data_IF_731541168031
#
_entry.id   IF_731541168031
#
_cell.length_a   1.000
_cell.length_b   1.000
_cell.length_c   1.000
_cell.angle_alpha   90.00
_cell.angle_beta   90.00
_cell.angle_gamma   90.00
#
_symmetry.space_group_name_H-M   'P 1'
#
loop_
_entity.id
_entity.type
_entity.pdbx_description
1 polymer ?
#
# COMPACT_ATOMS: atom_id res chain seq x y z
N UNK A 1 27.99 -13.32 -0.23
CA UNK A 1 27.18 -12.78 -0.53
C UNK A 1 25.82 -12.64 0.86
N UNK A 2 25.80 -11.59 1.95
CA UNK A 2 24.78 -11.71 2.95
C UNK A 2 23.25 -11.71 2.24
N UNK A 3 22.63 -12.74 1.84
CA UNK A 3 21.06 -12.50 1.21
C UNK A 3 20.21 -11.93 1.50
N UNK A 4 20.41 -11.11 2.72
CA UNK A 4 19.36 -10.52 3.02
C UNK A 4 19.57 -8.58 3.02
N UNK A 5 19.39 -8.18 1.74
CA UNK A 5 20.02 -6.71 1.57
C UNK A 5 18.65 -6.18 0.95
N UNK A 6 18.54 -4.48 1.52
CA UNK A 6 17.71 -3.69 1.24
C UNK A 6 17.45 -2.98 0.20
N UNK A 7 17.88 -2.67 -0.97
CA UNK A 7 18.35 -1.59 -2.08
C UNK A 7 16.90 -0.90 -2.44
N UNK A 8 16.97 0.36 -2.26
CA UNK A 8 16.17 1.85 -2.51
C UNK A 8 16.79 2.42 -3.63
N UNK A 9 16.21 2.49 -4.49
CA UNK A 9 16.57 3.59 -5.76
C UNK A 9 15.51 4.43 -5.84
N UNK A 10 16.20 6.17 -5.21
CA UNK A 10 14.89 7.18 -5.86
C UNK A 10 16.13 7.67 -6.91
N UNK A 11 14.81 8.43 -7.53
CA UNK A 11 15.01 9.35 -8.49
C UNK A 11 14.07 9.70 -9.52
N UNK A 12 13.48 10.72 -10.26
CA UNK A 12 12.60 10.62 -11.49
C UNK A 12 12.54 9.90 -12.23
N UNK A 13 11.00 10.11 -13.37
CA UNK A 13 10.50 8.97 -13.50
C UNK A 13 12.03 8.96 -14.86
N UNK A 14 12.04 7.78 -15.90
CA UNK A 14 12.82 7.83 -17.05
C UNK A 14 14.54 7.92 -16.51
N UNK A 15 14.84 7.87 -15.61
CA UNK A 15 16.06 8.21 -15.38
C UNK A 15 17.07 6.77 -15.31
N UNK A 16 16.26 5.22 -15.68
CA UNK A 16 16.58 4.22 -15.91
C UNK A 16 16.78 3.08 -14.35
N UNK A 17 16.09 3.69 -13.27
CA UNK A 17 15.90 2.78 -12.13
C UNK A 17 15.30 1.49 -12.53
N UNK A 18 14.28 1.18 -13.36
CA UNK A 18 13.40 -0.20 -13.42
C UNK A 18 14.51 -0.99 -14.10
N UNK A 19 15.73 0.01 -14.58
CA UNK A 19 16.73 -0.68 -15.80
C UNK A 19 17.63 -1.32 -15.26
N UNK A 20 18.30 -0.39 -13.79
CA UNK A 20 19.56 -0.66 -13.01
C UNK A 20 18.46 -1.89 -11.92
N UNK A 21 17.75 -1.61 -11.55
CA UNK A 21 17.14 -2.22 -10.56
C UNK A 21 17.01 -3.93 -11.27
N UNK A 22 16.55 -4.14 -12.00
CA UNK A 22 17.04 -5.62 -12.77
C UNK A 22 17.95 -5.84 -13.38
N UNK A 23 19.12 -5.16 -13.80
CA UNK A 23 20.70 -5.33 -13.71
C UNK A 23 21.39 -5.90 -12.47
N UNK A 24 20.67 -5.49 -11.48
CA UNK A 24 21.46 -5.85 -10.51
C UNK A 24 20.72 -7.19 -10.04
N UNK A 25 19.55 -7.10 -9.97
CA UNK A 25 18.51 -8.89 -9.98
C UNK A 25 19.24 -9.50 -10.86
N UNK A 26 19.55 -9.45 -12.23
CA UNK A 26 19.95 -10.52 -12.96
C UNK A 26 21.54 -11.13 -12.55
N UNK A 27 22.00 -10.12 -12.06
CA UNK A 27 23.89 -10.27 -11.44
C UNK A 27 23.70 -10.92 -9.85
N UNK A 28 22.71 -10.72 -9.06
CA UNK A 28 22.38 -11.84 -7.85
C UNK A 28 21.38 -13.01 -8.19
N UNK A 29 20.89 -13.25 -9.20
CA UNK A 29 20.05 -14.11 -9.18
C UNK A 29 20.42 -14.67 -10.79
N UNK A 30 20.72 -15.54 -11.24
CA UNK A 30 21.07 -15.45 -12.92
C UNK A 30 19.79 -16.40 -13.29
N UNK A 31 18.80 -16.97 -12.92
CA UNK A 31 18.02 -17.25 -12.73
C UNK A 31 16.30 -16.40 -13.08
N UNK A 32 16.66 -14.89 -12.69
CA UNK A 32 15.95 -14.05 -12.35
C UNK A 32 15.27 -14.10 -13.50
N UNK A 33 13.59 -13.84 -13.27
CA UNK A 33 12.59 -13.84 -14.05
C UNK A 33 11.76 -12.80 -14.02
N UNK A 34 11.72 -11.77 -14.84
CA UNK A 34 11.13 -10.48 -14.47
C UNK A 34 9.35 -10.63 -14.33
N UNK A 35 9.19 -11.53 -15.22
CA UNK A 35 7.72 -12.45 -15.48
C UNK A 35 7.01 -12.52 -13.73
N UNK A 36 7.97 -12.97 -12.86
CA UNK A 36 8.28 -14.07 -11.28
C UNK A 36 8.38 -13.00 -10.46
N UNK A 37 9.85 -12.38 -10.71
CA UNK A 37 9.96 -11.62 -9.73
C UNK A 37 10.03 -9.68 -9.41
N UNK A 38 9.66 -9.19 -10.27
CA UNK A 38 9.37 -7.83 -10.37
C UNK A 38 7.71 -7.49 -10.38
N UNK A 39 7.43 -7.08 -9.30
CA UNK A 39 6.34 -6.39 -8.79
C UNK A 39 5.49 -5.02 -8.84
N UNK A 40 4.62 -4.90 -9.06
CA UNK A 40 3.47 -3.77 -9.67
C UNK A 40 2.76 -3.28 -8.73
N UNK A 41 2.47 -4.55 -7.66
CA UNK A 41 1.63 -4.80 -5.94
C UNK A 41 2.33 -4.89 -5.09
N UNK A 42 1.87 -4.70 -3.86
CA UNK A 42 2.02 -5.56 -2.60
C UNK A 42 1.26 -6.99 -2.39
N UNK A 43 0.07 -7.20 -3.05
CA UNK A 43 -0.17 -8.54 -2.59
C UNK A 43 0.55 -9.70 -3.19
N UNK A 44 0.84 -9.69 -4.52
CA UNK A 44 0.99 -10.38 -5.40
C UNK A 44 2.87 -10.90 -5.05
N UNK A 45 3.48 -9.65 -3.96
CA UNK A 45 4.86 -9.68 -3.89
C UNK A 45 4.87 -10.55 -2.51
N UNK A 46 4.23 -10.19 -1.57
CA UNK A 46 3.85 -10.71 -0.36
C UNK A 46 3.50 -12.06 -0.56
N UNK A 47 2.79 -12.33 -1.27
CA UNK A 47 2.29 -13.70 -1.51
C UNK A 47 3.97 -14.72 -2.13
N UNK A 48 4.82 -14.31 -3.33
CA UNK A 48 5.84 -14.30 -3.50
C UNK A 48 6.80 -14.56 -2.24
N UNK A 49 7.44 -13.64 -1.80
CA UNK A 49 7.67 -13.20 -0.53
C UNK A 49 7.80 -14.47 0.54
N UNK A 50 6.52 -14.87 1.00
CA UNK A 50 6.15 -15.69 1.74
C UNK A 50 6.58 -17.01 1.30
N UNK A 51 6.46 -17.48 0.20
CA UNK A 51 6.62 -19.02 -0.94
C UNK A 51 8.11 -19.25 -1.02
N UNK A 52 8.86 -17.95 -1.43
CA UNK A 52 10.23 -18.04 -1.64
C UNK A 52 11.12 -18.29 -1.11
N UNK A 53 12.59 -18.63 -0.97
CA UNK A 53 13.41 -18.50 -0.07
C UNK A 53 14.72 -18.03 -1.22
N UNK A 54 16.02 -17.24 -0.46
CA UNK A 54 17.19 -16.70 -1.02
C UNK A 54 17.14 -16.25 -2.49
N UNK A 55 16.40 -15.43 -2.98
CA UNK A 55 16.21 -14.65 -4.07
C UNK A 55 15.71 -13.33 -3.91
N UNK A 56 15.84 -12.75 -5.53
CA UNK A 56 15.60 -11.52 -5.62
C UNK A 56 14.21 -11.24 -5.66
N UNK A 57 13.33 -9.96 -5.18
CA UNK A 57 12.53 -9.11 -6.03
C UNK A 57 12.70 -7.72 -6.27
N UNK A 58 11.66 -7.24 -7.28
CA UNK A 58 11.81 -5.50 -7.46
C UNK A 58 10.43 -5.32 -7.12
N UNK A 59 10.62 -4.35 -6.95
CA UNK A 59 8.97 -3.74 -6.55
C UNK A 59 9.54 -2.34 -7.19
N UNK A 60 8.38 -2.37 -7.91
CA UNK A 60 9.24 -1.46 -9.49
C UNK A 60 7.30 -0.44 -8.82
N UNK A 61 7.88 0.90 -9.00
CA UNK A 61 6.93 2.02 -8.91
C UNK A 61 5.61 1.75 -7.74
N UNK A 62 5.73 1.03 -7.13
CA UNK A 62 4.33 1.00 -6.12
C UNK A 62 4.01 1.81 -5.01
N UNK A 63 4.39 2.79 -4.59
CA UNK A 63 4.35 3.88 -3.83
C UNK A 63 3.15 5.09 -5.26
N UNK A 64 3.79 5.18 -6.44
CA UNK A 64 2.90 5.98 -7.46
C UNK A 64 1.85 5.67 -7.61
N UNK A 65 1.84 4.24 -7.33
CA UNK A 65 0.31 3.81 -7.62
C UNK A 65 -0.92 3.85 -6.74
N UNK A 66 -0.37 4.61 -5.35
CA UNK A 66 -1.26 5.20 -4.26
C UNK A 66 -1.71 6.70 -4.71
N UNK A 67 -2.74 6.56 -4.52
CA UNK A 67 -3.26 8.59 -5.01
C UNK A 67 -3.05 8.81 -3.52
N UNK A 68 -3.49 8.57 -2.47
CA UNK A 68 -2.81 9.03 -1.26
C UNK A 68 -1.79 8.44 -0.71
N UNK A 69 -1.17 9.46 0.42
CA UNK A 69 0.17 9.37 1.01
C UNK A 69 -0.38 8.45 2.38
N UNK A 70 -1.62 8.29 2.77
CA UNK A 70 -1.99 7.68 3.77
C UNK A 70 -2.27 6.04 3.48
N UNK A 71 -2.97 5.57 2.25
CA UNK A 71 -2.79 4.40 1.91
C UNK A 71 -1.48 4.04 1.62
N UNK A 72 -0.27 4.67 0.93
CA UNK A 72 0.90 4.04 0.66
C UNK A 72 1.61 3.56 2.14
N UNK A 73 1.53 4.80 3.54
CA UNK A 73 2.05 4.43 4.27
C UNK A 73 1.35 3.13 4.85
N UNK A 74 0.08 2.98 4.85
CA UNK A 74 -0.02 1.80 5.53
C UNK A 74 0.27 0.16 4.81
N UNK A 75 0.20 0.61 3.50
CA UNK A 75 1.11 -0.84 2.61
C UNK A 75 2.33 -0.70 2.81
N UNK A 76 3.20 0.22 2.27
CA UNK A 76 4.80 0.73 3.42
C UNK A 76 4.62 -0.11 5.22
N UNK A 77 4.38 -0.18 5.94
CA UNK A 77 4.16 -0.58 7.34
C UNK A 77 3.86 -2.27 7.15
N UNK A 78 2.80 -2.57 5.99
CA UNK A 78 2.51 -3.91 6.07
C UNK A 78 3.84 -4.54 5.18
N UNK A 79 4.58 -4.03 4.75
CA UNK A 79 5.90 -4.98 3.74
C UNK A 79 7.15 -4.38 4.87
N UNK A 80 7.17 -3.60 5.34
CA UNK A 80 8.07 -3.45 6.63
C UNK A 80 7.96 -4.68 7.54
N UNK A 81 7.14 -4.23 8.31
CA UNK A 81 6.39 -5.69 9.10
C UNK A 81 6.49 -7.08 8.86
N UNK A 82 6.48 -7.36 7.54
CA UNK A 82 6.47 -8.81 6.70
C UNK A 82 8.32 -8.96 6.90
N UNK A 83 8.80 -7.84 6.08
CA UNK A 83 10.23 -7.99 6.52
C UNK A 83 11.18 -8.10 7.89
N UNK A 84 10.52 -7.35 8.47
CA UNK A 84 11.41 -7.52 10.53
C UNK A 84 11.22 -8.37 10.19
N UNK A 85 10.43 -9.58 9.91
CA UNK A 85 9.49 -10.59 10.68
C UNK A 85 10.52 -12.09 10.23
N UNK A 86 10.34 -12.05 9.00
CA UNK A 86 10.80 -12.95 7.91
C UNK A 86 12.32 -12.89 7.24
N UNK A 87 13.03 -11.63 7.38
CA UNK A 87 14.40 -11.50 6.69
C UNK A 87 15.61 -12.75 7.27
N UNK A 88 15.38 -12.69 8.18
CA UNK A 88 16.43 -13.79 9.14
C UNK A 88 16.15 -15.28 8.73
N UNK A 89 15.21 -15.23 8.36
CA UNK A 89 15.38 -16.51 7.91
C UNK A 89 14.64 -16.88 6.31
N UNK A 90 14.55 -16.21 5.49
CA UNK A 90 13.89 -16.31 4.34
C UNK A 90 15.64 -15.80 3.19
N UNK A 91 16.15 -14.92 3.94
CA UNK A 91 17.46 -14.53 2.45
C UNK A 91 17.28 -14.06 1.46
N UNK A 92 16.00 -13.27 1.25
CA UNK A 92 15.69 -12.76 0.14
C UNK A 92 15.97 -10.95 -0.08
N UNK A 93 16.61 -10.76 -0.93
CA UNK A 93 17.01 -8.75 -1.60
C UNK A 93 15.87 -8.98 -2.14
N UNK A 94 15.69 -7.69 -2.01
CA UNK A 94 14.70 -6.78 -2.09
C UNK A 94 15.06 -5.27 -2.69
N UNK A 95 14.83 -4.92 -3.90
CA UNK A 95 14.94 -4.09 -4.66
C UNK A 95 13.58 -2.86 -4.67
N UNK A 96 13.44 -1.93 -3.87
CA UNK A 96 12.36 -1.05 -4.35
C UNK A 96 12.92 0.07 -5.28
N UNK A 97 12.04 0.57 -6.13
CA UNK A 97 12.18 1.90 -7.09
C UNK A 97 11.12 3.14 -6.29
N UNK A 98 11.55 4.39 -5.96
CA UNK A 98 10.53 5.13 -5.66
C UNK A 98 11.55 6.33 -6.26
N UNK A 99 10.41 7.50 -7.06
CA UNK A 99 10.34 8.51 -7.08
C UNK A 99 11.39 9.64 -6.41
N UNK A 100 10.91 9.58 -4.89
CA UNK A 100 11.70 10.20 -3.89
C UNK A 100 12.03 9.08 -3.10
N UNK A 101 13.40 9.76 -1.92
CA UNK A 101 12.90 8.98 -0.73
C UNK A 101 11.88 9.87 0.02
N UNK A 102 11.31 10.65 0.27
CA UNK A 102 10.13 11.08 0.54
C UNK A 102 9.11 10.08 0.86
N UNK A 103 9.03 9.30 -0.42
CA UNK A 103 7.98 7.91 -0.29
C UNK A 103 8.11 6.86 0.67
N UNK A 104 8.84 7.04 2.23
CA UNK A 104 9.39 6.52 2.58
C UNK A 104 9.25 6.74 4.35
N UNK A 105 8.70 6.49 4.65
CA UNK A 105 9.26 6.54 6.13
C UNK A 105 10.38 6.64 6.88
N UNK A 106 10.49 7.19 7.91
CA UNK A 106 11.94 7.02 8.91
C UNK A 106 12.00 5.58 9.14
N UNK A 107 11.47 4.92 9.97
CA UNK A 107 11.42 3.30 10.28
C UNK A 107 11.58 2.69 9.17
N UNK A 108 11.23 2.55 7.49
CA UNK A 108 11.54 1.92 6.73
C UNK A 108 12.66 2.33 6.43
N UNK A 109 13.62 3.25 6.02
CA UNK A 109 14.70 3.46 5.75
C UNK A 109 15.45 3.04 6.59
N UNK A 110 15.18 3.48 7.94
CA UNK A 110 16.50 2.66 8.99
C UNK A 110 16.30 1.17 8.45
N UNK A 111 15.97 0.49 8.10
CA UNK A 111 15.51 -0.98 7.38
C UNK A 111 16.18 -1.04 5.97
N UNK A 112 16.31 -0.37 4.89
CA UNK A 112 17.08 -0.31 4.20
C UNK A 112 18.49 -0.38 4.47
N UNK A 113 19.52 -1.00 3.54
CA UNK A 113 20.85 -1.48 3.76
C UNK A 113 21.50 -0.29 2.68
N UNK A 114 21.27 -0.20 1.45
CA UNK A 114 21.91 0.46 0.17
C UNK A 114 20.45 1.45 0.21
N UNK A 115 21.16 3.03 -0.36
CA UNK A 115 20.21 3.70 -1.12
C UNK A 115 21.31 4.18 -2.29
N UNK A 116 19.91 4.16 -3.26
CA UNK A 116 21.03 4.23 -4.84
C UNK A 116 20.28 5.51 -5.38
N UNK A 117 20.96 6.77 -5.20
CA UNK A 117 20.14 8.04 -5.81
C UNK A 117 20.35 8.25 -7.33
N UNK A 118 19.49 8.48 -8.21
CA UNK A 118 19.97 8.72 -9.68
C UNK A 118 20.32 9.96 -9.96
N UNK A 119 21.69 10.36 -10.28
CA UNK A 119 21.99 11.46 -11.09
C UNK A 119 21.71 11.66 -12.15
N UNK A 120 22.38 11.09 -12.93
CA UNK A 120 21.59 11.21 -14.26
C UNK A 120 21.12 9.45 -14.81
N UNK A 121 20.94 9.84 -16.07
CA UNK A 121 20.23 8.28 -16.63
C UNK A 121 21.07 6.81 -16.43
N UNK A 122 20.68 6.07 -15.71
CA UNK A 122 21.74 4.86 -15.46
C UNK A 122 22.78 5.66 -14.90
N UNK A 123 23.03 6.34 -13.97
CA UNK A 123 24.04 6.68 -13.61
C UNK A 123 23.61 7.60 -11.82
N UNK A 124 24.07 6.23 -10.67
CA UNK A 124 23.73 6.25 -9.51
C UNK A 124 24.56 6.49 -8.37
N UNK A 125 24.76 7.54 -7.61
CA UNK A 125 25.61 7.56 -6.25
C UNK A 125 24.77 6.68 -5.11
N UNK A 126 26.00 5.94 -4.97
CA UNK A 126 25.50 4.86 -3.44
C UNK A 126 25.29 5.08 -2.14
N UNK A 127 24.98 4.96 -1.73
CA UNK A 127 24.86 5.24 -0.21
C UNK A 127 24.85 4.41 0.62
N UNK A 128 25.82 3.81 1.68
CA UNK A 128 25.28 2.81 2.56
C UNK A 128 24.73 3.55 4.07
N UNK A 129 23.51 2.57 4.00
CA UNK A 129 22.49 3.54 5.33
C UNK A 129 23.37 2.70 6.76
N UNK A 130 23.45 3.47 7.52
CA UNK A 130 24.03 3.28 9.02
C UNK A 130 23.50 4.30 9.86
N UNK A 131 22.61 3.35 11.08
CA UNK A 131 21.87 3.71 12.01
C UNK A 131 23.08 3.41 13.12
N UNK A 132 23.39 4.63 13.61
CA UNK A 132 24.30 5.12 14.77
C UNK A 132 22.94 4.47 15.99
N UNK A 133 23.42 3.57 16.99
CA UNK A 133 22.10 2.52 17.81
C UNK A 133 21.96 3.76 19.39
N UNK A 134 22.81 4.13 19.73
CA UNK A 134 23.11 5.08 20.65
C UNK A 134 21.85 6.39 20.61
N UNK A 135 22.65 7.07 19.35
CA UNK A 135 21.56 8.31 18.40
C UNK A 135 20.46 8.49 18.20
N UNK A 136 20.35 6.97 18.21
CA UNK A 136 19.15 6.47 17.08
C UNK A 136 18.89 7.99 15.80
N UNK A 137 20.32 8.02 15.06
CA UNK A 137 20.24 8.97 14.07
C UNK A 137 20.75 8.21 13.00
N UNK A 138 19.92 8.55 11.69
CA UNK A 138 20.26 7.32 10.79
C UNK A 138 21.04 8.29 9.62
N UNK A 139 22.00 7.94 8.78
CA UNK A 139 22.86 8.94 7.98
C UNK A 139 22.72 7.74 6.85
N UNK A 140 22.93 8.59 5.40
CA UNK A 140 23.57 7.72 4.31
C UNK A 140 24.57 7.88 4.18
N UNK A 141 25.99 7.07 4.04
CA UNK A 141 27.29 7.36 3.89
C UNK A 141 27.52 7.16 2.30
N UNK A 142 27.62 7.93 1.50
CA UNK A 142 28.27 7.88 0.55
C UNK A 142 29.46 6.90 -0.09
N UNK A 143 29.71 6.13 -1.03
CA UNK A 143 30.61 5.09 -0.53
C UNK A 143 31.26 5.42 -2.37
N UNK A 144 30.42 5.11 -3.38
CA UNK A 144 30.63 5.03 -4.75
C UNK A 144 29.34 5.55 -5.45
N UNK A 145 30.08 5.68 -6.79
CA UNK A 145 29.44 6.11 -8.27
C UNK A 145 28.88 4.86 -8.88
N UNK A 146 27.83 4.63 -9.14
CA UNK A 146 28.01 3.33 -10.19
C UNK A 146 27.05 3.66 -11.71
N UNK A 147 27.69 3.18 -12.87
CA UNK A 147 26.81 3.12 -13.98
C UNK A 147 26.59 1.77 -14.30
N UNK A 148 25.31 2.38 -14.23
CA UNK A 148 24.46 0.72 -15.25
C UNK A 148 24.06 0.55 -16.52
N UNK A 149 24.47 -0.69 -17.20
CA UNK A 149 24.31 -0.93 -18.57
C UNK A 149 22.70 -1.44 -18.84
N UNK A 150 21.95 -1.22 -19.77
CA UNK A 150 20.59 -1.79 -19.72
C UNK A 150 20.80 -3.92 -19.20
N UNK A 151 19.65 -4.26 -18.55
CA UNK A 151 19.43 -5.68 -18.56
C UNK A 151 19.46 -6.28 -19.94
N UNK A 152 19.52 -7.68 -19.54
CA UNK A 152 19.73 -8.71 -20.93
C UNK A 152 18.14 -8.31 -21.96
N UNK A 153 18.25 -8.13 -23.35
CA UNK A 153 16.95 -7.60 -23.83
C UNK A 153 15.70 -8.78 -23.70
N UNK A 154 15.94 -10.11 -23.35
CA UNK A 154 14.64 -10.94 -22.78
C UNK A 154 14.22 -10.61 -21.55
N UNK A 155 14.86 -9.79 -20.82
CA UNK A 155 14.62 -9.29 -19.11
C UNK A 155 13.86 -8.20 -19.75
N UNK A 156 14.36 -7.65 -20.26
CA UNK A 156 13.67 -5.67 -20.61
C UNK A 156 12.27 -6.19 -21.45
N UNK A 157 12.25 -7.36 -22.54
CA UNK A 157 10.75 -7.78 -23.44
C UNK A 157 10.08 -8.51 -22.02
N UNK A 158 10.14 -9.70 -21.52
CA UNK A 158 9.48 -10.17 -19.75
C UNK A 158 9.03 -8.71 -19.38
N UNK A 159 9.60 -8.15 -18.61
CA UNK A 159 9.51 -6.87 -17.75
C UNK A 159 8.15 -5.61 -18.60
N UNK A 160 8.10 -5.54 -19.65
CA UNK A 160 7.75 -4.05 -20.87
C UNK A 160 6.60 -5.19 -20.83
N UNK A 161 6.70 -6.07 -21.34
CA UNK A 161 4.94 -7.12 -21.50
C UNK A 161 4.37 -7.57 -19.96
N UNK A 162 4.66 -7.47 -19.11
CA UNK A 162 4.51 -7.43 -18.07
C UNK A 162 3.73 -5.73 -17.38
N UNK A 163 5.00 -5.07 -17.46
CA UNK A 163 3.88 -3.40 -17.16
C UNK A 163 2.92 -3.30 -17.93
N UNK A 164 2.95 -3.38 -19.49
CA UNK A 164 1.78 -3.50 -20.27
C UNK A 164 0.16 -3.75 -19.69
N UNK A 165 0.63 -5.20 -19.92
CA UNK A 165 -0.47 -6.07 -19.26
C UNK A 165 -1.14 -5.10 -18.05
N UNK A 166 -0.25 -5.07 -17.03
CA UNK A 166 -0.54 -4.60 -15.44
C UNK A 166 -1.19 -2.98 -16.15
N UNK A 167 -0.18 -2.41 -16.81
CA UNK A 167 -1.24 -1.19 -16.65
C UNK A 167 -2.34 -0.58 -17.34
N UNK A 168 -2.68 -1.95 -18.45
CA UNK A 168 -3.73 -2.27 -19.12
C UNK A 168 -5.08 -2.78 -17.87
N UNK A 169 -4.76 -3.60 -16.96
CA UNK A 169 -5.82 -3.87 -16.19
C UNK A 169 -6.09 -3.19 -15.13
N UNK A 170 -4.53 -1.93 -14.50
CA UNK A 170 -5.61 -0.99 -13.83
C UNK A 170 -6.38 0.16 -14.92
N UNK A 171 -5.64 0.80 -15.56
CA UNK A 171 -6.54 1.54 -16.52
C UNK A 171 -7.85 1.28 -16.75
N UNK A 172 -8.41 -0.53 -16.73
CA UNK A 172 -9.72 -0.85 -17.15
C UNK A 172 -10.48 -0.69 -15.48
N UNK A 173 -9.63 -1.25 -14.76
CA UNK A 173 -10.35 -0.63 -12.99
C UNK A 173 -10.55 0.51 -13.04
N UNK A 174 -10.10 1.70 -13.01
CA UNK A 174 -10.07 2.82 -13.32
C UNK A 174 -11.27 3.43 -13.63
N UNK A 175 -11.27 3.15 -15.07
CA UNK A 175 -12.24 3.69 -15.70
C UNK A 175 -13.82 2.56 -15.31
N UNK A 176 -13.59 1.84 -15.23
CA UNK A 176 -15.14 0.79 -14.12
C UNK A 176 -15.36 1.89 -13.30
N UNK A 177 -14.41 2.41 -12.02
CA UNK A 177 -14.96 2.59 -11.23
C UNK A 177 -15.46 4.47 -11.45
N UNK A 178 -14.82 4.80 -12.27
CA UNK A 178 -15.67 5.86 -12.96
C UNK A 178 -16.35 5.82 -13.54
N UNK A 179 -16.71 4.92 -14.15
CA UNK A 179 -18.25 4.86 -14.96
C UNK A 179 -19.17 4.41 -13.62
N UNK A 180 -19.12 3.28 -12.83
CA UNK A 180 -19.68 3.60 -11.47
C UNK A 180 -19.97 4.52 -10.40
N UNK A 181 -19.45 5.66 -10.73
CA UNK A 181 -19.25 6.55 -10.37
C UNK A 181 -20.09 7.61 -10.86
N UNK A 182 -19.78 7.70 -12.52
CA UNK A 182 -21.20 8.62 -13.23
C UNK A 182 -22.41 8.12 -13.69
N UNK A 183 -22.69 6.74 -13.41
CA UNK A 183 -24.16 6.11 -13.22
C UNK A 183 -24.76 6.85 -12.10
N UNK A 184 -26.05 7.95 -12.82
CA UNK A 184 -26.61 8.88 -11.92
C UNK A 184 -27.23 7.86 -10.57
N UNK A 185 -27.87 6.79 -11.44
CA UNK A 185 -28.33 5.48 -10.54
C UNK A 185 -28.09 5.39 -9.49
N UNK A 186 -27.03 5.15 -9.45
CA UNK A 186 -26.31 4.71 -8.35
C UNK A 186 -26.46 6.09 -7.38
N UNK A 187 -25.85 7.12 -7.85
CA UNK A 187 -26.38 8.31 -6.58
C UNK A 187 -27.87 8.29 -6.21
N UNK A 188 -28.94 7.32 -5.94
CA UNK A 188 -29.74 7.39 -5.03
C UNK A 188 -28.74 7.88 -3.66
N UNK A 189 -28.92 8.75 -3.15
CA UNK A 189 -28.98 9.40 -1.61
C UNK A 189 -29.00 7.92 -0.95
N UNK A 190 -28.66 7.74 -0.26
CA UNK A 190 -28.25 6.26 0.54
C UNK A 190 -28.35 7.25 1.61
N UNK A 191 -29.40 6.69 2.95
CA UNK A 191 -29.30 7.64 3.80
C UNK A 191 -28.14 7.37 4.67
N UNK A 192 -27.50 8.20 5.06
CA UNK A 192 -26.50 7.83 6.36
C UNK A 192 -26.96 7.16 7.78
N UNK A 193 -26.00 6.51 8.09
CA UNK A 193 -26.62 5.63 9.56
C UNK A 193 -27.50 6.81 9.86
N UNK A 194 -27.07 7.54 10.98
CA UNK A 194 -27.80 8.91 11.51
C UNK A 194 -28.98 9.46 10.96
N UNK A 195 -29.07 9.41 9.89
CA UNK A 195 -30.38 9.78 8.55
C UNK A 195 -31.77 8.09 9.20
N UNK A 196 -31.22 7.15 8.89
CA UNK A 196 -31.80 5.74 9.05
C UNK A 196 -32.32 5.65 10.74
N UNK A 197 -31.40 5.98 11.68
CA UNK A 197 -31.53 6.04 13.28
C UNK A 197 -32.74 7.16 13.56
N UNK A 198 -32.75 8.24 12.64
CA UNK A 198 -33.32 9.50 12.56
C UNK A 198 -34.80 9.37 12.18
N UNK A 199 -35.13 8.31 11.38
CA UNK A 199 -36.16 7.58 10.71
C UNK A 199 -36.78 6.91 11.66
N UNK A 200 -36.34 5.80 12.38
CA UNK A 200 -36.21 5.05 13.43
C UNK A 200 -36.89 5.40 14.75
N UNK A 201 -36.35 6.58 14.53
CA UNK A 201 -36.39 7.26 16.30
C UNK A 201 -38.21 8.06 15.85
N UNK A 202 -37.97 8.50 14.54
CA UNK A 202 -39.22 9.33 14.52
C UNK A 202 -40.48 8.63 13.84
N UNK A 203 -40.28 7.20 14.03
CA UNK A 203 -41.40 6.03 13.48
C UNK A 203 -41.91 6.19 12.42
N UNK A 204 -40.90 6.34 11.15
CA UNK A 204 -41.13 6.68 10.21
C UNK A 204 -40.38 5.07 9.15
N UNK A 205 -39.68 4.37 9.55
CA UNK A 205 -38.96 2.78 9.88
C UNK A 205 -38.90 2.59 10.48
N UNK A 206 -39.06 1.22 10.37
CA UNK A 206 -39.21 -0.39 11.77
C UNK A 206 -38.03 -0.49 11.67
N UNK A 207 -37.59 -1.16 12.87
CA UNK A 207 -36.47 -1.81 13.21
C UNK A 207 -35.54 -2.70 12.49
N UNK A 208 -36.25 -3.32 11.81
CA UNK A 208 -35.79 -4.43 10.96
C UNK A 208 -35.22 -4.18 9.88
N UNK A 209 -36.24 -3.10 9.59
CA UNK A 209 -35.43 -2.53 8.18
C UNK A 209 -34.12 -1.82 8.26
N UNK A 210 -34.41 -1.05 9.47
CA UNK A 210 -33.11 -0.11 9.51
C UNK A 210 -31.93 -0.59 9.77
N UNK A 211 -31.98 -2.49 10.66
CA UNK A 211 -31.07 -3.23 11.28
C UNK A 211 -30.62 -3.44 9.71
N UNK A 212 -31.11 -4.09 8.74
CA UNK A 212 -30.83 -4.97 7.84
C UNK A 212 -30.08 -3.63 6.76
N UNK A 213 -30.68 -2.31 6.65
CA UNK A 213 -30.15 -1.32 5.77
C UNK A 213 -28.59 -1.19 6.53
N UNK A 214 -28.63 -0.84 8.21
CA UNK A 214 -26.81 -0.47 8.60
C UNK A 214 -26.01 -1.81 8.47
N UNK A 215 -26.53 -2.34 8.86
CA UNK A 215 -25.60 -4.31 8.30
C UNK A 215 -24.96 -4.01 7.09
N UNK A 216 -25.85 -4.00 6.01
CA UNK A 216 -25.30 -3.70 4.68
C UNK A 216 -24.52 -2.33 4.46
N UNK A 217 -24.37 -1.82 5.38
CA UNK A 217 -23.63 -0.62 5.09
C UNK A 217 -22.05 -0.91 5.77
N UNK A 218 -21.94 -2.47 6.28
CA UNK A 218 -20.31 -3.01 6.68
C UNK A 218 -20.53 -3.10 8.63
N UNK A 219 -21.53 -2.58 8.98
CA UNK A 219 -21.47 -2.43 10.63
C UNK A 219 -21.95 -4.04 10.93
N UNK A 220 -21.17 -4.55 12.24
CA UNK A 220 -21.50 -6.10 12.93
C UNK A 220 -23.14 -5.85 13.04
N UNK A 221 -23.71 -6.76 13.28
CA UNK A 221 -25.33 -7.06 14.07
C UNK A 221 -25.25 -6.28 15.35
N UNK A 222 -24.18 -6.92 16.39
CA UNK A 222 -23.75 -6.78 17.36
C UNK A 222 -23.81 -5.03 17.77
N UNK A 223 -23.38 -4.63 17.24
CA UNK A 223 -23.06 -3.01 17.28
C UNK A 223 -24.45 -2.27 16.64
N UNK A 224 -24.90 -2.27 15.62
CA UNK A 224 -26.42 -2.03 15.22
C UNK A 224 -27.30 -2.48 16.38
N UNK A 225 -27.32 -3.54 16.95
CA UNK A 225 -28.28 -3.51 17.98
C UNK A 225 -28.27 -2.92 19.54
N UNK A 226 -26.70 -2.48 19.72
CA UNK A 226 -26.33 -1.57 20.62
C UNK A 226 -26.87 -0.20 20.28
N UNK A 227 -27.14 0.13 19.33
CA UNK A 227 -26.93 1.70 19.12
C UNK A 227 -28.66 1.88 18.67
N UNK A 228 -29.14 0.86 18.40
CA UNK A 228 -30.54 0.82 18.40
C UNK A 228 -31.05 0.90 19.58
N UNK A 229 -31.02 0.17 20.55
CA UNK A 229 -31.01 0.33 21.62
C UNK A 229 -31.11 1.85 22.88
N UNK A 230 -29.94 2.01 22.62
CA UNK A 230 -29.37 3.62 22.92
C UNK A 230 -29.97 4.61 22.80
N UNK A 231 -30.70 4.82 20.99
CA UNK A 231 -32.31 5.76 20.47
C UNK A 231 -33.09 5.33 21.20
N UNK A 232 -33.85 4.24 21.53
CA UNK A 232 -34.88 3.65 21.98
C UNK A 232 -35.20 4.58 23.46
N UNK A 233 -33.80 4.58 24.11
CA UNK A 233 -33.35 4.40 25.62
C UNK A 233 -33.43 6.57 25.68
N UNK A 234 -33.07 6.70 24.67
CA UNK A 234 -33.42 8.45 25.37
C UNK A 234 -34.79 8.72 24.51
N UNK A 235 -35.68 7.85 24.26
CA UNK A 235 -36.97 8.70 23.98
C UNK A 235 -38.15 8.26 25.22
N UNK A 236 -37.99 7.15 25.96
CA UNK A 236 -38.84 7.52 27.31
C UNK A 236 -38.14 8.47 28.62
N UNK A 237 -37.27 9.03 28.40
CA UNK A 237 -36.84 10.37 29.22
C UNK A 237 -37.19 11.23 28.99
N UNK A 238 -38.09 11.60 28.56
CA UNK A 238 -38.91 12.63 28.17
C UNK A 238 -40.71 13.17 28.59
N UNK A 239 -40.94 12.35 28.84
CA UNK A 239 -42.21 12.73 29.27
C UNK A 239 -42.22 14.08 31.01
N UNK A 240 -42.91 15.27 30.51
CA UNK A 240 -42.30 16.42 31.66
C UNK A 240 -43.69 15.55 32.52
N UNK A 241 -43.50 15.53 34.21
CA UNK A 241 -44.48 15.45 35.24
C UNK A 241 -45.67 16.25 34.80
N UNK A 242 -46.84 16.11 34.80
CA UNK A 242 -47.66 17.12 34.79
C UNK A 242 -47.76 18.34 36.20
N UNK A 243 -47.22 19.61 36.14
CA UNK A 243 -47.29 19.99 36.92
C UNK A 243 -48.69 20.54 38.03
N UNK A 244 -48.78 19.85 39.09
CA UNK A 244 -50.20 20.56 39.84
C UNK A 244 -49.96 21.36 40.35
N UNK A 245 -50.58 22.49 40.28
CA UNK A 245 -50.75 23.84 40.98
C UNK A 245 -51.84 23.51 42.37
N UNK A 246 -51.28 23.16 42.94
CA UNK A 246 -51.92 23.48 44.44
C UNK A 246 -51.66 24.99 45.43
#
# INVERSE_FOLDING_TARGET
>A
MNRDTIIIMVGEKRTGKSWAAMKIAEKLDKNFDPAKQVFFDVGPFLQWFNDTKDSVAVIDEVSVNFANAQTWYAVENRIMRTLLTTQGYKRNTLIMTLPSITHLSKSSFELAHILMASVNTGIFRCYRIKTNQLSRKTYPIGFEMLRFDKPRDDTIAAYEKKKDEWNKSRLAGDLDYIRQLSDVSNFQKQLSMSEYLKGFKLGLMDEDVVKAKIVKMGYSEKDVEMVLKMESMKTEDKSPEPFTYT
#
